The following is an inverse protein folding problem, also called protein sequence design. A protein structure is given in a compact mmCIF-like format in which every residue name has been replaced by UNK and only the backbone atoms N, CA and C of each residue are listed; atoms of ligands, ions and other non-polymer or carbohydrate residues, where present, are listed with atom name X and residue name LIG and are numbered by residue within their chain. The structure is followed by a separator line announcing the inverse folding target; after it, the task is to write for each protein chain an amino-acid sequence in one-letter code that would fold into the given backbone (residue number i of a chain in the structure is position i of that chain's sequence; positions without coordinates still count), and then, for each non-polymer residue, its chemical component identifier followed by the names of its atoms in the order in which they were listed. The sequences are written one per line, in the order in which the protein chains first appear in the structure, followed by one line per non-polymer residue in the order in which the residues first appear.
data_IF_210788840412
#
_entry.id   IF_210788840412
#
_cell.length_a   1.000
_cell.length_b   1.000
_cell.length_c   1.000
_cell.angle_alpha   90.00
_cell.angle_beta   90.00
_cell.angle_gamma   90.00
#
_symmetry.space_group_name_H-M   'P 1'
#
loop_
_entity.id
_entity.type
_entity.pdbx_description
1 polymer ?
#
# COMPACT_ATOMS: atom_id res chain seq x y z
N UNK A 1 -31.07 -36.30 24.70
CA UNK A 1 -31.05 -34.82 24.17
C UNK A 1 -29.86 -33.92 25.05
N UNK A 2 -28.76 -33.50 24.91
CA UNK A 2 -27.23 -32.89 25.27
C UNK A 2 -26.74 -32.16 24.43
N UNK A 3 -26.97 -31.34 24.12
CA UNK A 3 -26.25 -30.08 23.32
C UNK A 3 -25.38 -29.43 24.35
N UNK A 4 -23.94 -29.79 24.51
CA UNK A 4 -22.92 -28.98 25.15
C UNK A 4 -22.81 -28.08 24.18
N UNK A 5 -22.79 -26.47 24.67
CA UNK A 5 -22.23 -25.26 23.80
C UNK A 5 -20.75 -25.62 23.79
N UNK A 6 -20.09 -25.87 22.35
CA UNK A 6 -18.58 -25.67 22.31
C UNK A 6 -18.24 -24.20 22.36
N UNK A 7 -16.97 -24.05 23.32
CA UNK A 7 -16.69 -22.84 24.13
C UNK A 7 -15.59 -22.52 22.72
N UNK A 8 -15.86 -21.87 21.82
CA UNK A 8 -15.09 -20.90 21.12
C UNK A 8 -14.07 -20.82 22.22
N UNK A 9 -12.66 -21.30 22.03
CA UNK A 9 -11.34 -21.20 22.15
C UNK A 9 -10.43 -20.28 21.40
N UNK A 10 -11.03 -18.95 22.15
CA UNK A 10 -10.13 -17.38 21.37
C UNK A 10 -8.66 -17.98 22.03
N UNK A 11 -7.55 -18.80 21.02
CA UNK A 11 -6.24 -18.87 21.82
C UNK A 11 -5.80 -17.29 22.02
N UNK A 12 -4.81 -16.35 23.17
CA UNK A 12 -4.45 -15.41 22.85
C UNK A 12 -3.40 -15.45 21.91
N UNK A 13 -3.48 -14.67 21.02
CA UNK A 13 -2.32 -13.81 20.09
C UNK A 13 -0.83 -13.85 20.78
N UNK A 14 0.05 -13.94 19.67
CA UNK A 14 1.56 -13.82 20.43
C UNK A 14 1.64 -11.85 20.52
N UNK A 15 3.16 -11.55 21.35
CA UNK A 15 2.69 -10.27 21.13
C UNK A 15 3.58 -9.87 20.05
N UNK A 16 4.09 -11.07 19.18
CA UNK A 16 4.15 -9.84 17.26
C UNK A 16 3.05 -10.07 16.40
N UNK A 17 2.53 -10.56 16.78
CA UNK A 17 0.87 -10.85 16.30
C UNK A 17 -0.06 -9.38 16.88
N UNK A 18 0.13 -9.19 18.16
CA UNK A 18 -0.68 -8.11 18.81
C UNK A 18 0.30 -6.17 18.01
N UNK A 19 1.80 -6.61 17.97
CA UNK A 19 2.43 -5.53 17.70
C UNK A 19 1.90 -5.36 16.30
N UNK A 20 1.58 -6.32 15.73
CA UNK A 20 1.81 -6.01 13.93
C UNK A 20 -0.09 -5.95 13.49
N UNK A 21 -0.50 -6.16 14.67
CA UNK A 21 -1.93 -5.74 14.56
C UNK A 21 -2.24 -4.39 14.80
N UNK A 22 -1.57 -3.32 15.88
CA UNK A 22 -1.38 -2.11 16.07
C UNK A 22 -1.01 -1.56 15.28
N UNK A 23 -0.10 -1.58 14.57
CA UNK A 23 0.37 -1.20 13.45
C UNK A 23 -0.36 -1.30 12.19
N UNK A 24 -1.26 -2.18 12.20
CA UNK A 24 -2.02 -2.35 11.34
C UNK A 24 -3.60 -1.68 11.27
N UNK A 25 -3.76 -1.38 12.36
CA UNK A 25 -4.98 -0.55 12.88
C UNK A 25 -4.35 0.83 12.79
N UNK A 26 -2.81 1.10 12.60
CA UNK A 26 -3.09 2.72 13.16
C UNK A 26 -2.76 3.30 14.58
N UNK A 27 -3.04 2.05 15.48
CA UNK A 27 -2.56 2.81 16.64
C UNK A 27 -1.46 2.78 17.56
N UNK A 28 -0.33 2.40 16.72
CA UNK A 28 1.17 3.07 16.66
C UNK A 28 1.49 3.08 15.53
N UNK A 29 2.93 3.64 15.52
CA UNK A 29 3.79 4.25 14.73
C UNK A 29 4.61 2.90 13.85
N UNK A 30 4.99 2.66 13.06
CA UNK A 30 5.80 1.21 12.36
C UNK A 30 7.14 1.80 12.84
N UNK A 31 7.99 0.72 13.12
CA UNK A 31 9.22 0.89 12.98
C UNK A 31 9.86 1.11 12.07
N UNK A 32 11.31 1.50 11.87
CA UNK A 32 12.17 1.10 10.86
C UNK A 32 11.90 0.09 10.27
N UNK A 33 12.66 -0.85 11.03
CA UNK A 33 12.31 -2.43 10.32
C UNK A 33 11.11 -3.10 9.68
N UNK A 34 9.99 -2.58 10.38
CA UNK A 34 8.56 -2.54 10.12
C UNK A 34 8.60 -1.82 8.69
N UNK A 35 8.69 -0.85 8.80
CA UNK A 35 8.75 -0.32 7.49
C UNK A 35 9.21 -0.27 6.30
N UNK A 36 10.71 -0.86 6.13
CA UNK A 36 11.25 -1.41 5.25
C UNK A 36 10.68 -2.95 5.02
N UNK A 37 10.01 -3.57 5.80
CA UNK A 37 9.09 -5.07 5.32
C UNK A 37 8.22 -4.57 4.43
N UNK A 38 7.34 -3.82 5.02
CA UNK A 38 6.07 -2.89 3.96
C UNK A 38 6.53 -2.39 3.12
N UNK A 39 7.94 -1.60 2.58
CA UNK A 39 7.92 -1.57 1.61
C UNK A 39 8.60 -2.28 0.66
N UNK A 40 9.11 -3.60 1.33
CA UNK A 40 9.45 -4.97 0.16
C UNK A 40 8.49 -5.17 0.00
N UNK A 41 7.63 -5.71 0.91
CA UNK A 41 5.85 -6.21 0.46
C UNK A 41 5.35 -5.02 -0.94
N UNK A 42 4.95 -4.05 -0.65
CA UNK A 42 5.30 -2.84 -1.40
C UNK A 42 5.02 -3.03 -2.94
N UNK A 43 6.86 -3.07 -3.14
CA UNK A 43 7.21 -3.52 -4.36
C UNK A 43 7.49 -4.58 -5.04
N UNK A 44 7.19 -5.60 -3.98
CA UNK A 44 7.01 -6.97 -4.60
C UNK A 44 5.39 -6.96 -5.69
N UNK A 45 4.56 -6.49 -4.85
CA UNK A 45 2.82 -6.09 -5.25
C UNK A 45 2.82 -5.44 -6.36
N UNK A 46 3.81 -4.09 -6.54
CA UNK A 46 3.86 -3.28 -7.87
C UNK A 46 4.78 -4.17 -9.16
N UNK A 47 5.74 -5.22 -8.41
CA UNK A 47 6.44 -5.16 -9.96
C UNK A 47 5.39 -6.94 -10.48
N UNK A 48 4.83 -7.19 -9.25
CA UNK A 48 3.48 -8.55 -9.82
C UNK A 48 2.36 -7.54 -11.04
N UNK A 49 1.87 -6.51 -10.56
CA UNK A 49 0.95 -5.82 -11.22
C UNK A 49 1.36 -5.32 -12.70
N UNK A 50 2.89 -4.94 -12.19
CA UNK A 50 3.63 -4.24 -13.80
C UNK A 50 3.66 -5.53 -14.75
N UNK A 51 4.08 -6.58 -14.28
CA UNK A 51 4.30 -7.68 -15.35
C UNK A 51 2.77 -8.26 -16.00
N UNK A 52 1.85 -7.57 -15.40
CA UNK A 52 -0.17 -7.98 -15.76
C UNK A 52 -0.54 -7.07 -16.44
N UNK A 53 0.41 -6.05 -16.54
CA UNK A 53 -0.68 -4.71 -17.07
C UNK A 53 -1.71 -4.10 -15.99
N UNK A 54 -1.62 -4.15 -14.68
CA UNK A 54 -2.61 -3.37 -14.16
C UNK A 54 -2.18 -2.56 -13.14
N UNK A 55 -2.41 -1.16 -13.91
CA UNK A 55 -2.21 0.27 -13.09
C UNK A 55 -3.45 1.05 -11.84
N UNK A 56 -4.69 0.32 -12.42
CA UNK A 56 -5.36 0.86 -10.94
C UNK A 56 -6.08 -0.41 -10.21
N UNK A 57 -5.84 -0.34 -8.87
CA UNK A 57 -6.63 -1.42 -8.26
C UNK A 57 -7.35 -0.50 -6.88
N UNK A 58 -7.95 0.34 -7.47
CA UNK A 58 -8.56 1.46 -6.83
C UNK A 58 -10.52 0.56 -6.97
N UNK A 59 -10.46 0.70 -8.46
CA UNK A 59 -12.19 0.44 -8.90
C UNK A 59 -11.71 -1.21 -8.84
N UNK A 60 -13.08 -1.81 -9.10
CA UNK A 60 -13.90 -2.90 -9.03
C UNK A 60 -13.27 -4.05 -9.73
N UNK A 61 -13.18 -3.78 -10.98
CA UNK A 61 -12.38 -4.62 -12.10
C UNK A 61 -10.56 -4.73 -11.35
N UNK A 62 -9.80 -3.80 -11.30
CA UNK A 62 -8.61 -4.02 -11.14
C UNK A 62 -8.20 -4.44 -9.83
N UNK A 63 -8.80 -3.95 -9.41
CA UNK A 63 -9.09 -5.21 -7.67
C UNK A 63 -9.10 -6.97 -7.83
N UNK A 64 -10.50 -7.22 -8.94
CA UNK A 64 -10.01 -8.32 -8.82
C UNK A 64 -9.28 -8.80 -10.15
N UNK A 65 -9.05 -8.38 -10.73
CA UNK A 65 -7.88 -8.38 -11.98
C UNK A 65 -6.20 -8.90 -11.08
N UNK A 66 -5.97 -8.12 -10.00
CA UNK A 66 -4.90 -7.82 -9.16
C UNK A 66 -4.88 -9.46 -7.89
N UNK A 67 -6.39 -9.67 -7.63
CA UNK A 67 -6.62 -10.75 -6.69
C UNK A 67 -6.67 -12.10 -7.47
N UNK A 68 -6.82 -11.78 -8.84
CA UNK A 68 -6.51 -12.85 -9.67
C UNK A 68 -5.05 -13.26 -9.89
N UNK A 69 -4.54 -12.21 -10.14
CA UNK A 69 -2.96 -12.71 -10.75
C UNK A 69 -1.83 -12.45 -9.44
N UNK A 70 -2.05 -11.59 -8.26
CA UNK A 70 -1.15 -10.88 -7.78
C UNK A 70 -1.82 -11.28 -5.95
N UNK A 71 -2.31 -12.73 -5.56
CA UNK A 71 -2.58 -13.22 -4.42
C UNK A 71 -1.77 -12.89 -3.59
N UNK A 72 -0.87 -13.65 -3.64
CA UNK A 72 0.50 -13.51 -2.44
C UNK A 72 0.96 -12.41 -2.11
N UNK A 73 1.07 -11.69 -3.21
CA UNK A 73 1.60 -10.30 -2.73
C UNK A 73 0.91 -9.44 -2.83
N UNK A 74 -0.35 -9.18 -2.91
CA UNK A 74 -1.56 -8.71 -2.32
C UNK A 74 -1.83 -8.77 -0.87
N UNK A 75 -1.63 -9.95 -0.45
CA UNK A 75 -1.97 -10.71 0.78
C UNK A 75 -0.38 -9.89 1.61
N UNK A 76 0.57 -9.95 1.25
CA UNK A 76 1.84 -9.87 1.73
C UNK A 76 1.94 -8.05 2.26
N UNK A 77 1.03 -7.42 1.44
CA UNK A 77 1.10 -6.04 1.33
C UNK A 77 0.24 -5.54 2.18
N UNK A 78 -0.60 -6.09 2.47
CA UNK A 78 -1.89 -5.79 3.17
C UNK A 78 -1.75 -6.46 4.66
N UNK A 79 -0.75 -7.64 4.93
CA UNK A 79 -0.27 -7.83 6.19
C UNK A 79 0.76 -6.85 6.38
N UNK A 80 1.99 -6.82 5.76
CA UNK A 80 3.16 -6.22 6.31
C UNK A 80 3.17 -4.62 6.42
N UNK A 81 2.26 -4.07 6.01
CA UNK A 81 1.72 -2.79 5.92
C UNK A 81 0.58 -2.12 6.72
N UNK A 82 0.85 -0.67 7.20
CA UNK A 82 -0.02 0.04 7.82
C UNK A 82 -1.35 -0.37 6.96
N UNK A 83 -2.95 -0.15 7.29
CA UNK A 83 -3.57 -0.16 6.15
C UNK A 83 -4.39 1.37 5.55
N UNK A 84 -3.55 1.97 6.13
CA UNK A 84 -3.98 3.49 5.69
C UNK A 84 -2.78 3.77 4.60
N UNK A 85 -1.39 3.16 4.91
CA UNK A 85 -0.35 3.45 3.70
C UNK A 85 -0.92 2.52 3.04
N UNK A 86 -0.92 1.11 3.26
CA UNK A 86 -2.02 0.53 1.96
C UNK A 86 -2.84 1.63 0.38
N UNK A 87 -3.59 1.87 1.46
CA UNK A 87 -4.77 2.65 0.64
C UNK A 87 -4.23 4.08 0.24
N UNK A 88 -3.17 4.16 1.03
CA UNK A 88 -2.22 6.21 0.57
C UNK A 88 -1.66 5.45 -0.49
N UNK A 89 -0.59 4.20 -0.94
CA UNK A 89 0.15 3.90 -1.86
C UNK A 89 -0.39 3.41 -3.15
N UNK A 90 -1.42 2.92 -3.17
CA UNK A 90 -2.35 2.12 -3.86
C UNK A 90 -3.04 3.77 -5.07
N UNK A 91 -3.38 4.42 -4.23
CA UNK A 91 -3.89 5.64 -5.04
C UNK A 91 -2.65 6.23 -5.33
N UNK A 92 -1.43 6.76 -4.60
CA UNK A 92 0.04 7.62 -4.83
C UNK A 92 0.17 6.75 -6.24
N UNK A 93 0.47 5.42 -6.38
CA UNK A 93 0.91 4.75 -7.83
C UNK A 93 0.05 5.22 -9.07
N UNK A 94 -1.52 5.33 -9.09
CA UNK A 94 -2.00 5.55 -9.89
C UNK A 94 -1.79 7.31 -10.67
N UNK A 95 -1.50 8.00 -9.61
CA UNK A 95 -1.58 9.54 -9.46
C UNK A 95 0.21 9.74 -10.28
N UNK A 96 0.81 8.93 -9.80
CA UNK A 96 2.66 9.16 -9.96
C UNK A 96 2.19 8.61 -11.57
N UNK A 97 2.27 7.42 -11.83
CA UNK A 97 1.72 7.11 -13.62
C UNK A 97 0.83 8.11 -14.16
N UNK A 98 0.40 8.68 -14.18
CA UNK A 98 -0.81 9.64 -14.56
C UNK A 98 -0.12 11.16 -14.80
N UNK A 99 1.10 11.45 -13.48
CA UNK A 99 1.55 12.60 -13.54
C UNK A 99 2.66 12.22 -14.52
N UNK A 100 3.52 11.30 -14.45
CA UNK A 100 4.77 10.73 -15.26
C UNK A 100 4.35 11.04 -16.57
N UNK A 101 3.03 10.41 -17.39
CA UNK A 101 2.52 10.25 -18.48
C UNK A 101 2.22 11.93 -19.35
N UNK A 102 1.44 12.53 -18.31
CA UNK A 102 1.17 13.86 -18.87
C UNK A 102 2.53 14.95 -19.02
N UNK A 103 3.55 14.31 -17.99
CA UNK A 103 4.85 15.14 -18.14
C UNK A 103 5.45 15.08 -19.23
N UNK A 104 5.57 13.77 -19.73
CA UNK A 104 6.02 13.12 -21.01
C UNK A 104 5.18 13.76 -21.68
N UNK A 105 4.00 14.02 -22.04
CA UNK A 105 2.99 14.44 -23.22
C UNK A 105 3.93 15.81 -23.66
N UNK A 106 4.00 16.60 -22.10
CA UNK A 106 3.89 18.23 -22.01
C UNK A 106 5.44 18.35 -22.73
N UNK A 107 6.45 17.65 -22.46
CA UNK A 107 7.79 17.62 -22.75
C UNK A 107 7.98 17.26 -24.37
N UNK A 108 6.75 16.46 -24.76
CA UNK A 108 7.27 16.59 -26.25
C UNK A 108 6.33 17.43 -26.80
N UNK A 109 5.30 18.08 -26.80
CA UNK A 109 4.84 19.51 -26.89
C UNK A 109 5.38 20.64 -26.96
N UNK A 110 6.74 20.48 -26.18
CA UNK A 110 8.13 21.40 -26.19
C UNK A 110 7.41 22.58 -24.83
N UNK A 111 7.09 21.79 -23.99
CA UNK A 111 7.05 22.47 -22.80
C UNK A 111 7.90 22.63 -22.03
N UNK A 112 8.57 23.54 -21.40
CA UNK A 112 9.65 23.68 -20.38
C UNK A 112 9.52 23.59 -19.03
N UNK A 113 9.86 22.62 -18.44
CA UNK A 113 9.73 22.43 -16.78
C UNK A 113 9.76 23.40 -16.19
N UNK A 114 9.35 24.28 -15.40
CA UNK A 114 9.92 25.49 -14.54
C UNK A 114 10.11 24.67 -13.09
N UNK A 115 10.77 25.12 -12.22
CA UNK A 115 11.61 24.39 -11.29
C UNK A 115 10.90 25.57 -10.37
N UNK A 116 10.08 25.27 -9.46
CA UNK A 116 9.53 26.60 -8.28
C UNK A 116 10.46 26.44 -7.19
N UNK A 117 11.23 26.96 -6.86
CA UNK A 117 12.11 27.72 -6.03
C UNK A 117 10.92 28.47 -4.47
N UNK A 118 10.57 27.65 -3.43
CA UNK A 118 9.98 28.03 -2.29
C UNK A 118 10.70 28.11 -1.09
N UNK A 119 11.19 29.87 -0.86
CA UNK A 119 11.89 30.30 -0.25
C UNK A 119 11.42 30.16 1.17
N UNK A 120 10.97 29.35 1.81
CA UNK A 120 10.46 28.95 3.32
C UNK A 120 11.46 29.41 4.39
N UNK A 121 11.91 30.89 4.88
CA UNK A 121 12.46 30.91 6.28
C UNK A 121 11.21 30.67 7.44
N UNK A 122 11.94 29.93 7.82
CA UNK A 122 11.01 29.88 9.70
C UNK A 122 10.71 30.69 10.37
N UNK A 123 9.95 31.60 10.67
CA UNK A 123 9.55 32.62 11.77
C UNK A 123 9.89 31.96 13.19
N UNK A 124 11.43 32.10 13.83
CA UNK A 124 11.59 32.18 15.21
C UNK A 124 10.59 31.97 15.91
#
# INVERSE_FOLDING_TARGET
MGLLPGFLSTAPKSEAEKRADEVRTGAVAPTRAERARCWAARDAFYACLDAHGIVDTLNSEGRAAAARACPAEGAAFERDCAAQWVTYFKKWRVQDIQKKARLKELEAQGATRMDVQTDFTPRR
#
